data_IF_726453833682
#
_entry.id   IF_726453833682
#
_cell.length_a   1.000
_cell.length_b   1.000
_cell.length_c   1.000
_cell.angle_alpha   90.00
_cell.angle_beta   90.00
_cell.angle_gamma   90.00
#
_symmetry.space_group_name_H-M   'P 1'
#
loop_
_entity.id
_entity.type
_entity.pdbx_description
1 polymer ?
#
# COMPACT_ATOMS: atom_id res chain seq x y z
N UNK A 1 3.16 -21.25 -5.13
CA UNK A 1 2.26 -20.04 -5.08
C UNK A 1 2.95 -18.40 -5.11
N UNK A 2 2.43 -17.63 -5.29
CA UNK A 2 3.53 -16.33 -4.95
C UNK A 2 3.32 -15.97 -3.80
N UNK A 3 4.67 -15.24 -3.80
CA UNK A 3 4.85 -14.59 -2.24
C UNK A 3 3.78 -13.47 -2.61
N UNK A 4 4.58 -12.51 -2.71
CA UNK A 4 4.68 -11.12 -3.17
C UNK A 4 3.08 -10.72 -3.67
N UNK A 5 2.23 -9.68 -3.37
CA UNK A 5 0.63 -9.72 -3.26
C UNK A 5 0.94 -8.48 -4.19
N UNK A 6 -1.01 -8.70 -4.53
CA UNK A 6 -1.30 -7.66 -5.47
C UNK A 6 -2.45 -6.99 -5.07
N UNK A 7 -2.56 -5.43 -5.05
CA UNK A 7 -2.97 -4.40 -4.69
C UNK A 7 -3.42 -3.96 -5.88
N UNK A 8 -4.94 -3.96 -6.07
CA UNK A 8 -5.91 -3.47 -7.66
C UNK A 8 -6.55 -2.49 -6.71
N UNK A 9 -6.91 -1.43 -7.88
CA UNK A 9 -7.64 0.01 -7.50
C UNK A 9 -9.01 -0.40 -8.21
N UNK A 10 -9.79 -0.40 -7.38
CA UNK A 10 -11.06 -0.56 -8.08
C UNK A 10 -12.09 0.77 -8.95
N UNK A 11 -12.43 0.40 -9.66
CA UNK A 11 -13.12 1.68 -10.21
C UNK A 11 -13.95 1.27 -11.71
N UNK A 12 -14.51 2.28 -12.56
CA UNK A 12 -15.51 1.64 -13.85
C UNK A 12 -15.13 0.38 -14.06
N UNK A 13 -13.85 0.13 -14.68
CA UNK A 13 -13.47 -1.01 -15.36
C UNK A 13 -13.54 -2.30 -14.72
N UNK A 14 -13.54 -2.18 -13.01
CA UNK A 14 -13.72 -3.14 -12.49
C UNK A 14 -14.72 -3.51 -11.54
N UNK A 15 -15.44 -2.72 -11.56
CA UNK A 15 -16.85 -3.17 -10.74
C UNK A 15 -17.80 -3.86 -10.95
N UNK A 16 -17.83 -4.80 -12.31
CA UNK A 16 -19.04 -5.75 -12.70
C UNK A 16 -18.26 -7.05 -11.94
N UNK A 17 -19.56 -7.88 -11.65
CA UNK A 17 -19.49 -8.90 -10.67
C UNK A 17 -17.95 -9.63 -11.64
N UNK A 18 -18.36 -10.11 -12.82
CA UNK A 18 -17.59 -11.16 -13.82
C UNK A 18 -16.16 -10.31 -13.67
N UNK A 19 -16.07 -9.23 -14.04
CA UNK A 19 -14.70 -8.66 -14.15
C UNK A 19 -13.94 -8.93 -12.54
N UNK A 20 -14.65 -8.63 -11.47
CA UNK A 20 -13.69 -8.53 -10.40
C UNK A 20 -13.67 -9.90 -9.86
N UNK A 21 -14.42 -11.07 -9.86
CA UNK A 21 -14.00 -12.40 -9.88
C UNK A 21 -13.27 -12.95 -10.74
N UNK A 22 -12.86 -12.66 -12.19
CA UNK A 22 -12.01 -13.00 -12.84
C UNK A 22 -10.34 -12.19 -12.64
N UNK A 23 -10.65 -10.73 -11.54
CA UNK A 23 -9.09 -10.11 -11.36
C UNK A 23 -8.64 -11.08 -9.95
N UNK A 24 -9.89 -11.52 -9.13
CA UNK A 24 -9.60 -12.38 -7.96
C UNK A 24 -8.96 -13.42 -8.22
N UNK A 25 -9.54 -14.54 -9.84
CA UNK A 25 -8.80 -15.44 -9.69
C UNK A 25 -7.62 -15.41 -10.65
N UNK A 26 -7.07 -13.97 -10.92
CA UNK A 26 -5.73 -13.52 -12.40
C UNK A 26 -5.09 -13.13 -11.04
N UNK A 27 -5.46 -12.80 -9.52
CA UNK A 27 -4.30 -13.04 -8.39
C UNK A 27 -4.26 -11.92 -7.89
N UNK A 28 -5.64 -11.08 -7.73
CA UNK A 28 -6.31 -9.89 -6.82
C UNK A 28 -6.10 -10.63 -5.23
N UNK A 29 -5.15 -9.87 -4.44
CA UNK A 29 -5.07 -10.19 -3.08
C UNK A 29 -5.73 -8.83 -1.92
N UNK A 30 -5.63 -7.37 -2.71
CA UNK A 30 -6.44 -6.43 -1.90
C UNK A 30 -6.93 -5.63 -2.85
N UNK A 31 -8.47 -4.98 -2.79
CA UNK A 31 -8.78 -4.17 -3.28
C UNK A 31 -8.76 -2.46 -2.80
N UNK A 32 -8.19 -1.57 -3.80
CA UNK A 32 -8.24 -0.27 -3.17
C UNK A 32 -9.10 0.18 -3.69
N UNK A 33 -10.08 1.26 -2.06
CA UNK A 33 -11.29 1.83 -2.64
C UNK A 33 -10.18 3.55 -2.95
N UNK A 34 -10.78 4.34 -3.78
CA UNK A 34 -9.54 5.43 -3.59
C UNK A 34 -10.65 6.61 -3.32
N UNK A 35 -10.73 7.04 -2.62
CA UNK A 35 -11.18 7.95 -1.87
C UNK A 35 -11.30 9.79 -2.13
N UNK A 36 -10.45 9.64 -3.42
CA UNK A 36 -10.03 10.87 -4.30
C UNK A 36 -10.75 10.88 -5.16
N UNK A 37 -12.29 9.86 -5.16
CA UNK A 37 -13.03 9.42 -6.28
C UNK A 37 -14.21 8.84 -6.17
N UNK A 38 -15.47 9.11 -6.48
CA UNK A 38 -16.45 8.36 -6.27
C UNK A 38 -17.43 8.92 -4.72
N UNK A 39 -18.63 8.63 -4.75
CA UNK A 39 -19.45 8.92 -3.70
C UNK A 39 -19.29 8.29 -2.58
N UNK A 40 -19.93 8.00 -1.04
CA UNK A 40 -19.84 6.63 -0.47
C UNK A 40 -21.03 6.25 -0.69
N UNK A 41 -21.94 5.75 -1.52
CA UNK A 41 -22.84 5.10 -1.82
C UNK A 41 -22.22 4.41 -2.67
N UNK A 42 -21.36 5.05 -3.91
CA UNK A 42 -19.93 4.38 -4.33
C UNK A 42 -19.64 3.03 -4.13
N UNK A 43 -18.91 3.66 -2.95
CA UNK A 43 -17.59 2.59 -2.32
C UNK A 43 -18.67 1.81 -1.56
N UNK A 44 -19.37 1.56 -0.81
CA UNK A 44 -20.59 1.13 -0.53
C UNK A 44 -21.20 -0.10 -1.09
N UNK A 45 -21.27 -0.32 -2.29
CA UNK A 45 -21.84 -1.10 -3.38
C UNK A 45 -20.49 -1.85 -3.76
N UNK A 46 -19.14 -1.42 -4.12
CA UNK A 46 -18.14 -2.14 -4.10
C UNK A 46 -17.34 -2.41 -3.18
N UNK A 47 -17.88 -2.14 -1.56
CA UNK A 47 -17.67 -3.23 -0.55
C UNK A 47 -18.19 -4.40 -0.61
N UNK A 48 -19.55 -3.92 -0.50
CA UNK A 48 -20.63 -5.09 -0.80
C UNK A 48 -20.19 -6.05 -1.94
N UNK A 49 -19.83 -5.99 -2.77
CA UNK A 49 -19.35 -6.72 -3.99
C UNK A 49 -17.99 -7.59 -3.63
N UNK A 50 -17.05 -7.05 -2.86
CA UNK A 50 -15.86 -7.57 -3.09
C UNK A 50 -16.08 -8.57 -1.76
N UNK A 51 -16.64 -8.23 -0.49
CA UNK A 51 -17.36 -9.26 0.62
C UNK A 51 -17.79 -9.99 0.05
N UNK A 52 -18.96 -10.26 -0.68
CA UNK A 52 -19.63 -11.12 -1.57
C UNK A 52 -18.98 -12.02 -1.90
N UNK A 53 -18.30 -11.66 -3.44
CA UNK A 53 -16.99 -12.42 -4.20
C UNK A 53 -16.11 -13.07 -3.17
N UNK A 54 -15.45 -12.39 -2.51
CA UNK A 54 -14.81 -12.84 -1.21
C UNK A 54 -14.66 -14.15 -0.39
N UNK A 55 -16.19 -14.32 -0.04
CA UNK A 55 -16.67 -15.23 0.88
C UNK A 55 -17.49 -16.38 0.21
N UNK A 56 -18.02 -16.05 -1.50
CA UNK A 56 -18.54 -17.38 -2.39
C UNK A 56 -17.30 -17.41 -2.62
N UNK A 57 -16.47 -17.90 -3.37
CA UNK A 57 -14.93 -18.17 -4.08
C UNK A 57 -13.72 -18.50 -2.38
N UNK A 58 -14.07 -18.50 -1.54
CA UNK A 58 -13.39 -19.13 -0.31
C UNK A 58 -11.84 -18.39 -0.14
N UNK A 59 -12.31 -16.82 -0.87
CA UNK A 59 -10.53 -16.46 -1.13
C UNK A 59 -10.87 -15.02 -0.15
N UNK A 60 -9.52 -15.12 0.85
CA UNK A 60 -9.25 -13.64 1.28
C UNK A 60 -9.10 -12.55 0.55
N UNK A 61 -10.00 -11.22 0.41
CA UNK A 61 -9.24 -10.17 -0.05
C UNK A 61 -9.16 -9.21 0.87
N UNK A 62 -8.08 -8.47 0.67
CA UNK A 62 -8.14 -7.36 2.16
C UNK A 62 -8.74 -6.01 1.19
N UNK A 63 -9.54 -5.19 1.55
CA UNK A 63 -10.20 -3.80 1.48
C UNK A 63 -9.27 -2.56 2.13
N UNK A 64 -8.37 -1.69 1.15
CA UNK A 64 -7.61 -0.72 1.51
C UNK A 64 -8.55 0.27 1.26
N UNK A 65 -8.95 1.31 2.48
CA UNK A 65 -9.06 2.82 1.92
C UNK A 65 -7.99 3.53 1.87
N UNK A 66 -7.66 4.35 0.86
CA UNK A 66 -6.87 5.11 0.38
C UNK A 66 -7.52 6.80 0.70
N UNK A 67 -7.24 7.42 1.45
CA UNK A 67 -7.29 8.63 2.28
C UNK A 67 -6.81 9.73 0.74
N UNK A 68 -6.93 10.89 1.07
CA UNK A 68 -7.55 11.84 -0.44
C UNK A 68 -6.49 12.76 0.09
N UNK A 69 -6.25 13.15 1.43
CA UNK A 69 -4.93 13.92 1.76
C UNK A 69 -5.04 15.55 1.35
N UNK A 70 -4.54 16.43 1.65
CA UNK A 70 -4.56 17.84 1.49
C UNK A 70 -4.23 18.11 -0.39
N UNK A 71 -5.09 17.98 -1.33
CA UNK A 71 -5.51 18.05 -3.01
C UNK A 71 -4.88 19.41 -3.14
N UNK A 72 -4.14 20.19 -3.68
CA UNK A 72 -3.94 21.25 -3.73
C UNK A 72 -3.94 21.35 -5.10
N UNK A 73 -4.94 22.36 -5.90
CA UNK A 73 -5.22 22.47 -7.23
C UNK A 73 -5.09 23.88 -7.79
N UNK A 74 -5.20 23.91 -9.07
CA UNK A 74 -5.79 25.27 -9.41
C UNK A 74 -7.21 25.44 -9.98
N UNK A 75 -7.98 26.50 -9.77
CA UNK A 75 -9.08 26.39 -10.12
C UNK A 75 -9.52 26.20 -11.61
N UNK A 76 -10.31 26.95 -12.26
CA UNK A 76 -11.09 26.34 -13.73
C UNK A 76 -10.58 27.78 -14.56
N UNK A 77 -10.64 27.75 -15.77
CA UNK A 77 -10.43 29.32 -16.95
C UNK A 77 -11.44 28.91 -17.10
N UNK A 78 -11.69 30.41 -17.80
CA UNK A 78 -12.68 30.73 -18.52
C UNK A 78 -12.79 29.84 -19.99
N UNK A 79 -11.76 29.72 -20.75
CA UNK A 79 -11.40 28.52 -21.86
C UNK A 79 -11.42 26.97 -21.70
N UNK A 80 -11.23 26.73 -20.25
CA UNK A 80 -11.18 25.43 -19.80
C UNK A 80 -9.38 24.81 -19.52
N UNK A 81 -8.62 26.03 -20.68
CA UNK A 81 -7.29 25.91 -20.49
C UNK A 81 -5.99 27.01 -20.72
N UNK A 82 -4.87 26.78 -20.36
CA UNK A 82 -4.34 28.20 -20.36
C UNK A 82 -2.94 27.64 -21.15
N UNK A 83 -2.38 28.67 -21.71
CA UNK A 83 -0.47 28.11 -22.57
C UNK A 83 -0.03 28.85 -21.76
N UNK A 84 0.98 28.74 -20.80
CA UNK A 84 2.13 29.38 -20.04
C UNK A 84 3.10 29.39 -21.03
N UNK A 85 3.66 30.56 -21.35
CA UNK A 85 5.38 30.83 -22.10
C UNK A 85 6.28 30.77 -20.87
N UNK A 86 7.29 30.40 -21.66
CA UNK A 86 8.25 31.08 -20.25
C UNK A 86 8.76 32.21 -20.66
N UNK A 87 9.33 32.72 -19.20
CA UNK A 87 9.22 33.93 -18.52
C UNK A 87 7.61 34.76 -18.69
N UNK A 88 6.81 34.15 -18.98
CA UNK A 88 5.59 35.14 -18.30
C UNK A 88 5.59 34.76 -16.93
N UNK A 89 4.64 36.42 -15.99
CA UNK A 89 4.17 36.02 -14.81
C UNK A 89 2.94 35.69 -15.11
N UNK A 90 2.99 34.86 -13.87
CA UNK A 90 1.30 34.37 -13.64
C UNK A 90 1.12 34.02 -11.99
N UNK A 91 -0.41 34.67 -12.10
CA UNK A 91 -0.66 34.88 -10.45
C UNK A 91 -1.50 33.53 -9.95
N UNK A 92 -1.14 32.60 -9.06
CA UNK A 92 -1.97 32.01 -8.33
C UNK A 92 -2.66 33.18 -7.21
N UNK A 93 -4.22 32.55 -7.12
CA UNK A 93 -4.47 33.77 -5.95
C UNK A 93 -5.19 32.43 -5.25
N UNK A 94 -5.43 33.18 -3.98
CA UNK A 94 -6.47 32.54 -3.37
C UNK A 94 -8.50 33.02 -3.00
N UNK A 95 -8.30 33.89 -3.93
CA UNK A 95 -9.21 34.60 -4.26
C UNK A 95 -10.01 33.57 -5.25
N UNK A 96 -11.40 33.30 -5.02
CA UNK A 96 -12.39 32.66 -6.00
C UNK A 96 -12.82 33.41 -7.00
N UNK A 97 -11.87 33.30 -8.54
CA UNK A 97 -11.40 33.79 -9.76
C UNK A 97 -11.78 32.68 -10.99
N UNK A 98 -12.45 33.19 -11.50
CA UNK A 98 -12.20 32.88 -13.45
C UNK A 98 -11.00 32.45 -13.55
N UNK A 99 -10.77 31.56 -13.52
CA UNK A 99 -9.01 31.77 -14.58
C UNK A 99 -8.87 31.95 -15.69
N UNK A 100 -7.82 32.81 -15.78
CA UNK A 100 -7.18 33.16 -17.41
C UNK A 100 -5.66 33.11 -17.64
N UNK A 101 -5.12 33.69 -18.42
CA UNK A 101 -3.55 33.79 -19.08
C UNK A 101 -3.01 34.42 -18.01
N UNK A 102 -3.27 35.06 -17.00
CA UNK A 102 -2.63 36.09 -15.92
C UNK A 102 -3.00 35.55 -14.34
N UNK A 103 -3.99 35.24 -14.32
CA UNK A 103 -4.27 34.87 -12.90
C UNK A 103 -5.18 33.40 -12.88
N UNK A 104 -5.17 32.97 -11.88
CA UNK A 104 -6.35 31.86 -12.08
C UNK A 104 -6.14 31.48 -10.06
N UNK A 105 -7.22 31.11 -9.72
CA UNK A 105 -7.39 30.46 -8.03
C UNK A 105 -6.85 29.63 -7.78
N UNK A 106 -6.54 29.25 -6.62
CA UNK A 106 -6.96 28.01 -6.02
C UNK A 106 -7.34 27.59 -4.60
N UNK A 107 -7.58 25.89 -4.89
CA UNK A 107 -8.31 25.42 -3.60
C UNK A 107 -7.50 25.43 -2.41
N UNK A 108 -6.10 25.76 -2.21
CA UNK A 108 -5.30 25.85 -1.06
C UNK A 108 -5.13 27.26 -0.50
N UNK A 109 -6.87 27.61 0.33
CA UNK A 109 -6.34 28.96 1.15
C UNK A 109 -5.21 29.87 1.56
N UNK A 110 -4.21 29.08 2.35
CA UNK A 110 -3.50 28.72 3.11
C UNK A 110 -1.73 29.23 1.96
N UNK A 111 -2.11 29.33 0.62
CA UNK A 111 -0.88 29.03 -0.52
C UNK A 111 0.09 30.10 -0.25
N UNK A 112 -0.82 31.48 -0.07
CA UNK A 112 -0.16 32.58 0.25
C UNK A 112 0.80 32.83 1.39
N UNK A 113 0.02 32.21 2.35
CA UNK A 113 0.95 32.31 3.66
C UNK A 113 2.11 31.18 3.65
N UNK A 114 2.28 30.17 2.62
CA UNK A 114 3.19 29.37 3.19
C UNK A 114 4.46 28.69 2.37
N UNK A 115 4.09 29.67 0.84
CA UNK A 115 5.00 30.03 0.04
C UNK A 115 5.85 31.44 -0.25
N UNK A 116 7.26 31.40 -0.12
CA UNK A 116 8.16 32.64 0.08
C UNK A 116 8.84 32.63 -1.57
N UNK A 117 9.51 33.79 -1.53
CA UNK A 117 10.00 34.30 -2.57
C UNK A 117 11.15 33.05 -3.28
N UNK A 118 10.89 32.98 -4.48
CA UNK A 118 12.31 32.20 -4.95
C UNK A 118 11.76 30.13 -4.34
N UNK A 119 10.74 30.01 -4.00
CA UNK A 119 9.53 28.46 -3.82
C UNK A 119 9.37 28.11 -5.61
N UNK A 120 9.22 26.90 -5.35
CA UNK A 120 9.15 26.23 -6.55
C UNK A 120 7.81 25.79 -6.83
N UNK A 121 6.35 26.05 -8.15
CA UNK A 121 5.27 25.32 -7.78
C UNK A 121 5.37 24.65 -9.44
N UNK A 122 4.93 23.28 -9.07
CA UNK A 122 4.92 22.72 -9.75
C UNK A 122 3.70 21.82 -10.43
N UNK A 123 2.91 22.48 -11.48
CA UNK A 123 1.97 22.52 -11.72
C UNK A 123 1.67 21.25 -12.57
N UNK A 124 0.36 20.35 -12.75
CA UNK A 124 -0.24 19.24 -13.75
C UNK A 124 1.27 18.11 -13.92
N UNK A 125 1.04 17.49 -12.58
CA UNK A 125 2.34 16.33 -12.49
C UNK A 125 3.74 16.48 -12.81
N UNK A 126 3.76 18.30 -12.36
CA UNK A 126 5.19 18.68 -12.65
C UNK A 126 5.67 19.07 -14.69
N UNK A 127 4.57 19.07 -15.38
CA UNK A 127 4.68 19.15 -16.35
C UNK A 127 5.15 20.67 -16.72
N UNK A 128 4.64 21.33 -16.26
CA UNK A 128 4.61 23.16 -16.01
C UNK A 128 5.69 23.33 -14.78
N UNK A 129 6.79 24.12 -14.66
CA UNK A 129 7.08 24.50 -13.71
C UNK A 129 6.96 26.27 -13.40
N UNK A 130 7.05 27.06 -11.80
CA UNK A 130 7.08 28.13 -11.99
C UNK A 130 7.94 28.51 -10.39
N UNK A 131 8.55 29.62 -10.41
CA UNK A 131 8.61 30.06 -9.18
C UNK A 131 8.53 31.28 -9.07
N UNK A 132 8.23 31.14 -7.34
CA UNK A 132 7.50 32.58 -7.16
C UNK A 132 8.73 33.62 -6.71
N UNK A 133 7.85 34.85 -7.20
CA UNK A 133 8.52 35.86 -7.42
C UNK A 133 8.44 37.48 -6.60
N UNK A 134 6.93 37.18 -5.90
CA UNK A 134 6.51 37.79 -4.76
C UNK A 134 5.09 37.40 -4.58
N UNK A 135 5.02 38.16 -2.69
CA UNK A 135 3.71 37.28 -2.44
C UNK A 135 2.99 38.80 -1.75
N UNK A 136 2.20 39.29 -2.53
CA UNK A 136 0.97 40.76 -2.14
C UNK A 136 -0.59 39.98 -2.04
N UNK A 137 -0.52 40.06 -0.37
CA UNK A 137 -2.04 39.66 0.34
C UNK A 137 -2.06 38.22 -0.31
N UNK A 138 -3.28 38.12 -0.88
CA UNK A 138 -3.99 36.97 -1.34
C UNK A 138 -3.29 36.27 -2.73
N UNK A 139 -2.09 36.97 -3.42
CA UNK A 139 -1.85 37.11 -4.62
C UNK A 139 -0.28 36.04 -4.78
N UNK A 140 -0.26 35.08 -5.41
CA UNK A 140 1.16 34.52 -5.59
C UNK A 140 1.29 34.89 -6.30
N UNK A 141 2.33 36.13 -7.02
CA UNK A 141 2.95 36.07 -8.45
C UNK A 141 4.32 35.23 -8.70
N UNK A 142 4.29 34.57 -9.85
CA UNK A 142 5.25 33.44 -10.26
C UNK A 142 5.57 34.42 -11.79
N UNK A 143 6.83 33.32 -11.92
CA UNK A 143 8.10 33.24 -13.09
C UNK A 143 7.28 32.14 -13.74
N UNK A 144 7.09 31.73 -15.05
CA UNK A 144 7.17 30.05 -15.67
C UNK A 144 8.52 29.82 -15.83
N UNK A 145 8.67 29.11 -15.51
CA UNK A 145 10.42 28.18 -16.10
C UNK A 145 10.41 27.74 -17.17
N UNK A 146 9.20 26.60 -17.33
CA UNK A 146 8.60 25.35 -18.11
C UNK A 146 7.12 25.96 -18.18
N UNK A 147 7.22 26.03 -19.50
CA UNK A 147 5.80 25.88 -20.26
C UNK A 147 5.22 25.28 -20.37
N UNK A 148 3.46 25.28 -20.82
CA UNK A 148 2.68 23.99 -20.58
C UNK A 148 1.03 24.79 -20.96
N UNK A 149 0.29 23.76 -21.40
CA UNK A 149 -0.64 23.95 -21.63
C UNK A 149 -1.73 23.36 -19.94
N UNK A 150 -1.45 24.25 -19.19
CA UNK A 150 -2.92 24.65 -18.25
C UNK A 150 -3.98 24.26 -18.02
N UNK A 151 -5.02 23.11 -17.88
CA UNK A 151 -6.45 22.63 -17.51
C UNK A 151 -6.85 23.21 -16.57
N UNK A 152 -8.16 23.05 -16.07
CA UNK A 152 -8.91 22.68 -14.99
C UNK A 152 -8.32 21.93 -14.36
N UNK A 153 -8.57 22.35 -12.80
CA UNK A 153 -8.51 21.50 -11.64
C UNK A 153 -6.85 20.48 -11.12
N UNK A 154 -5.81 20.72 -12.13
CA UNK A 154 -4.43 20.40 -12.18
C UNK A 154 -3.89 20.41 -11.04
N UNK A 155 -2.94 19.34 -10.78
CA UNK A 155 -2.52 19.48 -9.05
C UNK A 155 -1.37 20.76 -9.13
N UNK A 156 -1.42 21.66 -8.40
CA UNK A 156 0.08 22.38 -7.61
C UNK A 156 0.43 21.25 -6.38
N UNK A 157 2.00 21.12 -6.93
CA UNK A 157 3.27 21.04 -6.06
C UNK A 157 4.06 21.36 -5.92
N UNK A 158 4.23 21.61 -4.45
CA UNK A 158 5.27 22.33 -3.13
C UNK A 158 6.18 21.78 -2.88
N UNK A 159 7.17 21.23 -3.91
CA UNK A 159 8.28 20.35 -3.32
C UNK A 159 9.34 21.88 -2.44
N UNK A 160 9.47 22.62 -2.21
CA UNK A 160 10.71 23.85 -1.82
C UNK A 160 9.70 24.15 -0.09
N UNK A 161 8.19 24.44 -0.19
CA UNK A 161 7.30 25.05 0.34
C UNK A 161 6.67 24.25 1.54
N UNK A 162 6.57 24.81 2.62
CA UNK A 162 6.45 24.04 4.21
C UNK A 162 5.05 24.24 4.01
N UNK A 163 4.23 23.65 3.42
CA UNK A 163 2.49 23.44 3.13
C UNK A 163 1.97 23.28 4.75
N UNK A 164 1.59 24.18 5.57
CA UNK A 164 1.02 23.73 6.67
C UNK A 164 -0.65 22.78 6.59
N UNK A 165 -0.82 23.00 5.83
CA UNK A 165 -2.10 21.98 5.42
C UNK A 165 -1.93 20.24 6.36
N UNK A 166 -2.91 20.23 7.49
CA UNK A 166 -2.78 18.93 7.88
C UNK A 166 -2.59 17.51 6.67
N UNK A 167 -1.97 16.61 7.10
CA UNK A 167 -2.46 15.36 6.02
C UNK A 167 -3.35 14.67 6.32
N UNK A 168 -4.21 14.87 7.50
CA UNK A 168 -5.77 14.67 7.73
C UNK A 168 -6.85 15.87 7.13
N UNK A 169 -7.26 15.85 6.60
CA UNK A 169 -8.12 16.95 5.97
C UNK A 169 -10.07 16.89 6.74
N UNK A 170 -10.56 18.05 6.93
CA UNK A 170 -12.25 17.26 7.01
C UNK A 170 -12.54 16.63 6.43
N UNK A 171 -12.77 16.38 5.07
CA UNK A 171 -12.77 15.50 4.24
C UNK A 171 -12.33 14.19 4.42
N UNK A 172 -11.13 13.82 4.75
CA UNK A 172 -10.69 12.31 5.30
C UNK A 172 -11.32 12.39 6.73
N UNK A 173 -11.46 13.48 7.33
CA UNK A 173 -12.10 12.68 8.34
C UNK A 173 -13.54 11.99 8.73
N UNK A 174 -14.58 12.42 7.79
CA UNK A 174 -15.63 12.05 6.79
C UNK A 174 -15.56 10.92 6.17
N UNK A 175 -14.59 10.42 5.11
CA UNK A 175 -14.48 9.64 4.72
C UNK A 175 -13.89 8.16 6.08
N UNK A 176 -13.11 8.58 6.37
CA UNK A 176 -12.04 7.51 7.47
C UNK A 176 -13.68 7.18 8.27
N UNK A 177 -14.33 8.04 8.67
CA UNK A 177 -15.44 7.54 9.97
C UNK A 177 -16.11 6.55 8.82
N UNK A 178 -16.78 7.08 7.46
CA UNK A 178 -17.53 5.86 6.80
C UNK A 178 -16.67 4.47 6.49
N UNK A 179 -14.87 4.39 6.31
CA UNK A 179 -14.46 3.06 5.63
C UNK A 179 -14.61 2.56 7.09
N UNK A 180 -14.34 2.95 8.84
CA UNK A 180 -14.51 2.20 9.31
C UNK A 180 -15.92 1.96 9.82
N UNK A 181 -17.16 2.63 9.52
CA UNK A 181 -18.36 1.74 9.50
C UNK A 181 -18.44 0.85 8.36
N UNK A 182 -18.05 0.76 7.21
CA UNK A 182 -18.00 -0.43 6.52
C UNK A 182 -17.46 -1.33 7.12
N UNK A 183 -16.04 -1.30 8.02
CA UNK A 183 -15.05 -2.49 7.94
C UNK A 183 -13.73 -2.55 7.01
N UNK A 184 -13.36 -1.60 6.91
CA UNK A 184 -12.51 -2.00 5.88
C UNK A 184 -11.50 -2.59 7.17
N UNK A 185 -10.50 -3.33 5.76
CA UNK A 185 -9.10 -3.68 6.63
C UNK A 185 -7.67 -3.00 6.89
N UNK A 186 -7.51 -2.22 5.89
CA UNK A 186 -6.54 -1.26 5.97
C UNK A 186 -6.88 0.36 5.55
N UNK A 187 -5.70 1.15 6.02
CA UNK A 187 -6.13 2.83 5.74
C UNK A 187 -4.91 3.39 5.18
N UNK A 188 -4.94 3.71 3.90
CA UNK A 188 -3.46 4.28 3.56
C UNK A 188 -3.59 5.66 3.78
N UNK A 189 -2.90 6.51 4.05
CA UNK A 189 -2.58 7.96 4.63
C UNK A 189 -1.76 8.68 3.40
N UNK A 190 -2.20 9.60 2.50
CA UNK A 190 -1.55 10.28 1.88
C UNK A 190 -0.88 11.26 2.27
N UNK A 191 0.28 11.88 1.60
CA UNK A 191 0.76 12.89 1.96
C UNK A 191 1.46 12.96 3.57
N UNK A 192 1.68 12.02 3.65
CA UNK A 192 2.58 11.71 4.97
C UNK A 192 3.91 12.84 5.13
N UNK A 193 4.24 13.21 6.12
CA UNK A 193 5.37 13.93 6.26
C UNK A 193 6.52 13.37 7.44
N UNK A 194 5.76 12.86 8.62
CA UNK A 194 6.30 12.68 9.66
C UNK A 194 5.33 11.82 10.32
N UNK A 195 5.67 10.99 11.78
CA UNK A 195 4.89 10.23 12.55
C UNK A 195 3.88 11.15 12.98
N UNK A 196 4.07 12.07 13.49
CA UNK A 196 2.64 12.69 14.22
C UNK A 196 1.36 12.98 13.36
N UNK A 197 1.50 12.74 11.87
CA UNK A 197 0.43 12.74 10.99
C UNK A 197 -0.55 10.95 11.05
N UNK A 198 0.65 10.29 11.48
CA UNK A 198 0.01 9.02 11.83
C UNK A 198 -0.70 8.82 13.37
N UNK A 199 -0.16 9.84 14.23
CA UNK A 199 -0.28 9.60 15.50
C UNK A 199 -2.03 10.04 15.59
N UNK A 200 -1.81 11.67 14.80
CA UNK A 200 -3.21 12.33 14.81
C UNK A 200 -4.07 11.37 13.76
N UNK A 201 -3.82 10.57 12.57
CA UNK A 201 -5.00 9.99 12.25
C UNK A 201 -5.56 8.58 13.25
N UNK A 202 -4.43 8.40 14.56
CA UNK A 202 -5.00 7.18 15.59
C UNK A 202 -5.74 7.67 15.93
N UNK A 203 -6.07 9.20 16.56
CA UNK A 203 -6.33 9.73 17.38
C UNK A 203 -8.06 10.08 16.78
N UNK A 204 -8.12 10.01 15.99
CA UNK A 204 -9.88 9.52 15.24
C UNK A 204 -9.89 8.22 15.27
N UNK A 205 -9.33 6.78 15.43
CA UNK A 205 -10.00 5.72 15.37
C UNK A 205 -10.85 5.34 16.74
N UNK A 206 -12.31 5.17 16.62
CA UNK A 206 -12.69 4.28 17.94
C UNK A 206 -11.68 3.24 18.70
N UNK A 207 -11.91 3.16 19.62
CA UNK A 207 -11.23 2.00 20.76
C UNK A 207 -11.40 0.95 20.07
N UNK A 208 -12.57 0.75 19.51
CA UNK A 208 -13.00 -0.76 18.86
C UNK A 208 -12.17 -1.59 18.16
N UNK A 209 -11.83 -0.43 17.42
CA UNK A 209 -11.03 -0.50 16.04
C UNK A 209 -9.88 -0.48 16.17
N UNK A 210 -9.32 0.53 17.24
CA UNK A 210 -7.75 0.91 16.55
C UNK A 210 -6.79 0.11 17.05
N UNK A 211 -6.74 -0.87 17.70
CA UNK A 211 -6.06 -1.77 17.74
C UNK A 211 -5.77 -3.09 16.75
N UNK A 212 -7.04 -2.80 15.75
CA UNK A 212 -6.91 -4.06 14.90
C UNK A 212 -6.97 -3.33 13.39
N UNK A 213 -7.29 -1.88 13.07
CA UNK A 213 -7.25 -1.48 11.91
C UNK A 213 -6.12 -1.45 11.62
N UNK A 214 -5.55 -1.12 10.06
CA UNK A 214 -3.54 -1.28 10.17
C UNK A 214 -3.81 0.06 8.77
N UNK A 215 -2.80 0.72 9.82
CA UNK A 215 -2.05 2.13 8.91
C UNK A 215 -1.27 1.97 8.08
N UNK A 216 -1.40 2.42 6.43
CA UNK A 216 -0.42 2.74 5.78
C UNK A 216 0.04 3.69 4.82
N UNK A 217 1.51 4.15 6.14
CA UNK A 217 1.71 5.79 5.37
C UNK A 217 2.35 5.79 4.07
N UNK A 218 1.49 6.62 3.05
CA UNK A 218 2.53 6.79 1.95
C UNK A 218 3.60 7.62 1.59
N UNK A 219 4.18 7.08 0.72
CA UNK A 219 5.82 8.31 0.95
C UNK A 219 5.84 9.05 -0.06
N UNK A 220 5.01 10.26 -0.01
CA UNK A 220 4.76 11.00 -1.23
C UNK A 220 5.47 12.08 -1.41
N UNK A 221 6.12 12.03 0.14
CA UNK A 221 7.23 13.69 0.13
C UNK A 221 8.29 13.63 0.88
N UNK A 222 9.28 14.89 0.30
CA UNK A 222 10.90 14.82 0.64
C UNK A 222 11.07 14.14 1.88
N UNK A 223 10.46 15.02 2.60
CA UNK A 223 9.91 15.56 4.21
C UNK A 223 10.11 14.03 4.57
N UNK A 224 9.14 12.85 4.36
CA UNK A 224 8.42 11.69 4.54
C UNK A 224 9.68 10.58 4.01
N UNK A 225 10.63 11.21 3.34
CA UNK A 225 11.94 10.25 2.97
C UNK A 225 13.04 10.34 4.19
N UNK A 226 13.27 11.73 4.54
CA UNK A 226 13.82 12.17 5.74
C UNK A 226 13.74 11.86 6.87
N UNK A 227 12.37 12.04 7.52
CA UNK A 227 11.41 11.16 9.06
C UNK A 227 11.43 9.47 8.65
N UNK A 228 11.71 9.28 7.69
CA UNK A 228 11.59 7.52 6.92
C UNK A 228 10.98 6.32 8.09
N UNK A 229 12.72 6.64 9.21
CA UNK A 229 12.26 5.38 10.36
C UNK A 229 11.42 5.55 11.24
N UNK A 230 10.98 7.11 11.56
CA UNK A 230 10.21 7.19 12.46
C UNK A 230 8.73 7.30 11.82
N UNK A 231 8.23 7.66 10.96
CA UNK A 231 7.05 7.14 10.29
C UNK A 231 7.08 5.74 9.86
N UNK A 232 8.04 4.71 9.72
CA UNK A 232 8.16 3.45 9.62
C UNK A 232 7.72 2.65 11.19
N UNK A 233 7.84 3.15 12.24
CA UNK A 233 8.42 3.07 13.70
C UNK A 233 6.57 2.70 14.29
N UNK A 234 5.68 4.01 13.86
CA UNK A 234 4.27 3.87 14.16
C UNK A 234 3.54 3.63 13.24
N UNK A 235 3.95 3.11 11.74
CA UNK A 235 2.96 2.26 10.51
C UNK A 235 2.80 1.18 10.77
N UNK A 236 1.64 0.56 10.26
CA UNK A 236 1.53 -1.16 9.74
C UNK A 236 2.52 -0.87 8.93
N UNK A 237 2.83 -0.43 7.79
CA UNK A 237 2.98 -0.32 6.44
C UNK A 237 3.56 0.43 5.91
N UNK A 238 4.51 1.59 4.89
CA UNK A 238 4.39 2.26 4.18
C UNK A 238 4.07 1.79 2.30
N UNK A 239 3.66 2.49 1.78
CA UNK A 239 3.41 2.59 0.75
C UNK A 239 4.42 3.73 0.01
N UNK A 240 5.12 3.48 -1.48
CA UNK A 240 6.07 3.69 -2.15
C UNK A 240 5.07 4.59 -3.47
N UNK A 241 4.71 5.76 -3.32
CA UNK A 241 4.05 6.15 -4.58
C UNK A 241 4.70 6.90 -5.25
N UNK A 242 5.39 6.60 -6.02
CA UNK A 242 6.70 6.72 -7.00
C UNK A 242 6.22 8.10 -8.35
N UNK A 243 5.53 7.89 -8.84
CA UNK A 243 5.12 8.93 -9.11
C UNK A 243 4.60 10.51 -8.76
N UNK A 244 3.96 10.59 -7.32
CA UNK A 244 3.94 11.64 -6.91
C UNK A 244 5.28 12.03 -6.12
N UNK A 245 5.96 10.89 -5.87
CA UNK A 245 7.49 11.33 -5.05
C UNK A 245 8.51 11.73 -6.45
N UNK A 246 8.30 11.42 -7.72
CA UNK A 246 8.79 11.56 -8.99
C UNK A 246 8.70 13.37 -9.28
N UNK A 247 7.22 13.67 -9.19
CA UNK A 247 6.84 15.00 -8.91
C UNK A 247 7.29 15.63 -7.89
N UNK A 248 7.92 15.69 -7.02
CA UNK A 248 8.23 16.31 -5.64
C UNK A 248 9.94 16.19 -5.33
N UNK A 249 10.25 15.09 -5.92
CA UNK A 249 11.65 14.85 -6.23
C UNK A 249 12.22 14.28 -7.61
N UNK A 250 13.72 14.84 -7.57
CA UNK A 250 14.34 14.39 -9.23
C UNK A 250 14.87 13.05 -9.10
N UNK A 251 13.68 12.65 -10.23
CA UNK A 251 13.79 11.08 -10.50
C UNK A 251 14.86 10.26 -10.81
N UNK A 252 15.75 10.62 -10.59
CA UNK A 252 16.88 9.81 -10.77
C UNK A 252 17.48 9.41 -9.19
N UNK A 253 16.90 10.16 -8.58
CA UNK A 253 16.43 9.61 -7.44
C UNK A 253 16.10 8.54 -6.41
N UNK A 254 14.65 8.29 -6.90
CA UNK A 254 13.55 7.96 -6.94
C UNK A 254 14.03 6.05 -6.41
N UNK A 255 14.81 5.52 -7.57
CA UNK A 255 14.98 4.68 -7.73
C UNK A 255 15.63 4.16 -6.13
N UNK A 256 16.81 4.70 -6.22
CA UNK A 256 17.68 4.68 -4.33
C UNK A 256 16.49 4.76 -3.01
N UNK A 257 16.10 5.38 -3.13
CA UNK A 257 14.68 6.11 -2.30
C UNK A 257 13.70 4.67 -1.94
N UNK A 258 13.23 4.26 -3.50
CA UNK A 258 12.43 3.23 -3.29
C UNK A 258 13.10 2.04 -2.19
N UNK A 259 14.36 1.13 -3.07
CA UNK A 259 15.19 0.24 -2.42
C UNK A 259 15.29 0.08 -0.35
N UNK A 260 15.94 1.62 -0.55
CA UNK A 260 15.52 2.21 0.94
C UNK A 260 14.93 1.66 1.57
N UNK A 261 13.88 2.55 1.35
CA UNK A 261 12.48 2.45 1.72
C UNK A 261 11.59 0.78 2.34
N UNK A 262 12.20 0.17 1.36
CA UNK A 262 12.02 -1.31 0.89
C UNK A 262 12.36 -2.20 2.24
N UNK A 263 14.05 -1.87 2.45
CA UNK A 263 14.80 -2.54 3.02
C UNK A 263 14.78 -1.94 4.40
N UNK A 264 14.55 -0.49 4.87
CA UNK A 264 13.84 -0.28 6.09
C UNK A 264 12.77 -0.04 6.30
N UNK A 265 11.96 -1.02 6.04
CA UNK A 265 10.11 -1.44 6.35
C UNK A 265 10.34 -2.57 6.57
N UNK A 266 11.11 -3.66 5.54
CA UNK A 266 11.48 -5.07 5.96
C UNK A 266 12.46 -5.29 7.23
N UNK A 267 13.35 -4.40 7.64
CA UNK A 267 14.21 -4.83 8.93
C UNK A 267 13.39 -4.39 9.89
N UNK A 268 12.28 -3.78 9.70
CA UNK A 268 11.08 -3.24 11.40
C UNK A 268 10.04 -4.42 10.98
N UNK A 269 9.73 -4.81 10.28
CA UNK A 269 8.99 -5.87 10.22
C UNK A 269 7.61 -5.47 9.45
N UNK A 270 7.40 -4.47 8.75
CA UNK A 270 6.57 -3.24 8.54
C UNK A 270 5.78 -3.82 6.84
N UNK A 271 4.59 -4.14 6.68
CA UNK A 271 4.45 -4.12 5.36
C UNK A 271 4.78 -2.90 3.75
N UNK A 272 5.13 -3.27 2.72
CA UNK A 272 5.60 -2.35 2.16
C UNK A 272 5.01 -2.98 0.76
N UNK A 273 4.21 -1.59 0.14
CA UNK A 273 3.39 -1.56 -0.85
C UNK A 273 4.31 -0.85 -1.81
N UNK A 274 4.68 -1.04 -3.30
CA UNK A 274 5.04 -0.16 -4.12
C UNK A 274 4.06 0.09 -5.28
N UNK A 275 4.42 1.34 -5.21
CA UNK A 275 2.75 1.87 -6.22
C UNK A 275 2.74 2.86 -7.12
N UNK A 276 2.02 2.83 -7.89
CA UNK A 276 2.18 3.69 -9.26
C UNK A 276 3.13 3.79 -10.22
N UNK A 277 3.03 4.22 -11.48
CA UNK A 277 3.70 3.85 -12.93
C UNK A 277 4.09 2.56 -12.98
N UNK A 278 3.39 1.41 -12.45
CA UNK A 278 3.67 -0.15 -12.33
C UNK A 278 3.90 -0.67 -13.95
N UNK A 279 2.49 -0.76 -14.44
CA UNK A 279 2.16 -0.80 -15.91
C UNK A 279 1.39 -0.56 -16.59
N UNK A 280 1.54 1.47 -16.46
CA UNK A 280 0.75 2.56 -16.72
C UNK A 280 0.34 1.83 -18.15
N UNK A 281 1.16 1.51 -19.34
CA UNK A 281 0.77 1.53 -20.52
C UNK A 281 -0.34 0.34 -21.02
N UNK A 282 -0.38 -0.59 -19.53
CA UNK A 282 -2.24 -1.22 -19.82
C UNK A 282 -2.91 -0.92 -19.74
N UNK A 283 -3.37 0.31 -19.06
CA UNK A 283 -4.58 1.20 -19.68
C UNK A 283 -4.74 1.01 -20.94
N UNK A 284 -4.08 1.16 -21.67
CA UNK A 284 -4.53 1.34 -22.97
C UNK A 284 -4.23 0.68 -23.89
N UNK A 285 -3.14 -0.29 -23.50
CA UNK A 285 -2.68 -1.58 -24.35
C UNK A 285 -2.48 -2.89 -23.86
N UNK A 286 -3.04 -3.84 -24.42
CA UNK A 286 -2.92 -5.70 -23.97
C UNK A 286 -1.89 -6.29 -22.99
N UNK A 287 -0.72 -5.19 -23.30
CA UNK A 287 0.97 -5.87 -22.90
C UNK A 287 1.76 -4.90 -22.60
N UNK A 288 2.78 -4.76 -21.68
CA UNK A 288 3.11 -3.68 -20.64
C UNK A 288 4.40 -3.13 -21.93
N UNK A 289 4.76 -2.49 -21.77
CA UNK A 289 6.49 -2.37 -22.34
C UNK A 289 7.42 -2.97 -21.87
N UNK A 290 8.87 -3.38 -22.08
CA UNK A 290 10.06 -4.13 -21.71
C UNK A 290 10.48 -3.09 -19.72
N UNK A 291 10.21 -1.84 -20.31
CA UNK A 291 11.08 -1.07 -19.30
C UNK A 291 9.85 -1.26 -18.07
N UNK A 292 8.19 -1.36 -18.11
CA UNK A 292 7.31 -1.38 -16.72
C UNK A 292 7.95 -2.96 -16.23
N UNK A 293 7.53 -4.29 -17.17
CA UNK A 293 8.29 -5.46 -16.50
C UNK A 293 9.72 -5.35 -15.99
N UNK A 294 10.60 -4.59 -16.41
CA UNK A 294 11.87 -4.54 -15.06
C UNK A 294 11.37 -4.29 -14.13
N UNK A 295 10.42 -3.09 -14.07
CA UNK A 295 10.39 -1.97 -12.83
C UNK A 295 9.74 -3.05 -12.14
N UNK A 296 8.39 -3.84 -12.56
CA UNK A 296 7.95 -4.47 -11.44
C UNK A 296 8.89 -5.28 -11.02
N UNK A 297 9.67 -6.26 -12.04
CA UNK A 297 10.81 -7.11 -11.28
C UNK A 297 11.98 -6.81 -10.13
N UNK A 298 12.05 -5.51 -10.62
CA UNK A 298 12.80 -4.75 -9.99
C UNK A 298 12.05 -4.29 -8.65
N UNK A 299 11.19 -4.00 -8.18
CA UNK A 299 10.73 -3.65 -6.87
C UNK A 299 10.18 -5.34 -6.17
N UNK A 300 9.99 -6.62 -6.61
CA UNK A 300 10.38 -7.78 -6.59
C UNK A 300 11.30 -8.21 -5.81
N UNK A 301 12.38 -7.83 -6.55
CA UNK A 301 13.90 -8.06 -6.25
C UNK A 301 14.49 -7.27 -4.78
N UNK A 302 13.83 -6.04 -4.65
CA UNK A 302 13.93 -5.14 -4.09
C UNK A 302 13.07 -6.06 -2.34
N UNK A 303 12.66 -6.78 -2.59
CA UNK A 303 11.39 -7.16 -1.05
C UNK A 303 10.44 -6.46 -0.91
N UNK A 304 9.78 -6.13 -1.93
CA UNK A 304 8.04 -5.51 -1.51
C UNK A 304 7.64 -6.24 -1.36
N UNK A 305 6.18 -6.20 0.15
CA UNK A 305 5.63 -7.32 0.13
C UNK A 305 4.40 -7.29 -0.75
N UNK A 306 4.12 -6.09 -1.35
CA UNK A 306 2.90 -5.84 -2.40
C UNK A 306 3.62 -4.89 -3.75
N UNK A 307 2.54 -5.42 -4.81
CA UNK A 307 2.88 -4.41 -5.95
C UNK A 307 1.32 -3.66 -5.97
N UNK A 308 1.20 -2.80 -6.36
CA UNK A 308 0.18 -2.12 -6.72
C UNK A 308 -0.51 -1.65 -8.10
N UNK A 309 -1.48 -1.57 -8.73
CA UNK A 309 -2.11 -1.51 -9.97
C UNK A 309 -3.31 -0.54 -9.59
N UNK A 310 -3.04 0.66 -10.81
CA UNK A 310 -3.49 1.96 -10.05
C UNK A 310 -4.75 2.00 -11.28
N UNK A 311 -4.26 2.94 -12.74
CA UNK A 311 -5.20 3.34 -13.43
C UNK A 311 -6.10 2.18 -13.98
N UNK A 312 -4.93 1.08 -13.99
CA UNK A 312 -4.84 -0.16 -15.05
C UNK A 312 -5.94 -1.19 -15.02
N UNK A 313 -6.31 -1.51 -13.58
CA UNK A 313 -7.30 -1.98 -13.22
C UNK A 313 -8.33 -0.89 -12.88
N UNK A 314 -8.69 0.08 -12.42
CA UNK A 314 -9.66 1.13 -11.83
C UNK A 314 -10.13 2.27 -13.26
N UNK A 315 -9.62 1.92 -14.57
CA UNK A 315 -10.40 2.80 -15.27
C UNK A 315 -10.05 2.04 -17.29
N UNK A 316 -8.50 1.35 -17.14
CA UNK A 316 -8.33 0.75 -18.28
C UNK A 316 -8.84 -0.19 -18.55
N UNK A 317 -8.73 -0.65 -20.24
CA UNK A 317 -9.28 -1.14 -21.24
C UNK A 317 -9.34 -2.73 -20.51
N UNK A 318 -8.12 -3.12 -19.84
CA UNK A 318 -7.56 -4.45 -19.88
C UNK A 318 -7.00 -4.88 -18.43
N UNK A 319 -8.42 -4.57 -17.65
CA UNK A 319 -7.90 -4.46 -16.04
C UNK A 319 -7.75 -6.25 -15.33
N UNK A 320 -7.89 -7.27 -16.17
CA UNK A 320 -7.66 -8.45 -15.81
C UNK A 320 -6.33 -8.80 -16.66
N UNK A 321 -6.11 -9.16 -17.47
CA UNK A 321 -4.89 -8.73 -18.06
C UNK A 321 -3.88 -8.00 -17.27
N UNK A 322 -3.96 -6.94 -16.80
CA UNK A 322 -2.60 -6.09 -16.33
C UNK A 322 -2.93 -7.05 -14.76
N UNK A 323 -3.85 -7.54 -13.70
CA UNK A 323 -4.04 -8.57 -12.85
C UNK A 323 -2.54 -9.59 -13.18
N UNK A 324 -3.15 -10.58 -14.12
CA UNK A 324 -2.34 -11.40 -14.80
C UNK A 324 -0.92 -11.21 -15.42
N UNK A 325 -1.08 -10.29 -15.70
CA UNK A 325 0.94 -9.93 -16.10
C UNK A 325 1.58 -9.43 -14.86
N UNK A 326 0.58 -8.56 -14.24
CA UNK A 326 1.65 -8.60 -12.87
C UNK A 326 2.04 -10.06 -11.96
N UNK A 327 1.00 -10.97 -11.79
CA UNK A 327 1.47 -12.14 -11.52
C UNK A 327 2.17 -12.85 -11.71
N UNK A 328 2.50 -12.42 -13.46
CA UNK A 328 2.98 -13.47 -14.40
C UNK A 328 4.42 -12.92 -13.94
N UNK A 329 4.81 -11.68 -14.13
CA UNK A 329 5.98 -10.90 -13.84
C UNK A 329 6.59 -11.74 -12.54
N UNK A 330 5.96 -11.25 -11.36
CA UNK A 330 6.37 -11.50 -10.21
C UNK A 330 6.83 -13.31 -9.74
N UNK A 331 5.62 -14.04 -10.51
CA UNK A 331 6.04 -15.50 -10.45
C UNK A 331 7.62 -15.76 -11.27
N UNK A 332 7.93 -15.10 -12.53
CA UNK A 332 9.09 -15.40 -12.89
C UNK A 332 9.99 -15.10 -11.96
N UNK A 333 10.12 -14.41 -11.51
CA UNK A 333 10.97 -13.18 -10.44
C UNK A 333 11.57 -14.10 -9.15
N UNK A 334 10.34 -14.86 -8.50
CA UNK A 334 10.49 -15.48 -7.37
C UNK A 334 10.98 -16.98 -7.18
N UNK A 335 10.78 -17.69 -8.67
CA UNK A 335 11.12 -18.97 -9.41
C UNK A 335 12.84 -18.52 -9.29
N UNK A 336 13.22 -17.47 -9.86
CA UNK A 336 14.70 -17.65 -10.07
C UNK A 336 15.56 -17.81 -9.24
N UNK A 337 17.08 -18.06 -9.28
CA UNK A 337 18.02 -18.72 -8.62
C UNK A 337 18.52 -17.38 -7.54
N UNK A 338 18.15 -16.37 -8.76
CA UNK A 338 18.77 -15.07 -8.26
C UNK A 338 17.52 -14.47 -6.86
N UNK A 339 16.34 -14.19 -7.17
CA UNK A 339 15.58 -13.85 -5.98
C UNK A 339 15.81 -14.78 -4.76
N UNK A 340 15.62 -16.30 -5.21
CA UNK A 340 16.06 -17.61 -4.05
C UNK A 340 17.74 -17.51 -3.43
N UNK A 341 18.49 -16.65 -4.34
CA UNK A 341 19.72 -16.13 -3.43
C UNK A 341 19.80 -14.76 -2.66
N UNK A 342 18.71 -14.24 -2.70
CA UNK A 342 19.48 -12.88 -2.28
C UNK A 342 19.59 -13.23 -0.73
N UNK A 343 20.32 -12.60 0.30
CA UNK A 343 20.91 -12.75 1.31
C UNK A 343 19.92 -12.65 1.86
N UNK A 344 19.72 -13.28 3.11
CA UNK A 344 18.99 -13.40 4.69
C UNK A 344 19.17 -11.76 5.23
N UNK A 345 18.34 -11.00 5.41
CA UNK A 345 17.96 -10.19 6.04
C UNK A 345 18.90 -9.93 7.87
N UNK A 346 19.70 -9.46 7.31
CA UNK A 346 20.94 -9.33 8.31
C UNK A 346 20.66 -8.44 9.74
N UNK A 347 19.37 -7.51 9.53
CA UNK A 347 18.88 -6.48 10.15
C UNK A 347 17.99 -6.96 11.70
N UNK A 348 17.71 -8.41 11.38
CA UNK A 348 16.82 -8.36 12.34
C UNK A 348 17.33 -8.10 14.10
N UNK A 349 18.67 -8.01 14.45
CA UNK A 349 19.86 -8.20 14.91
C UNK A 349 18.91 -7.08 16.39
N UNK A 350 17.77 -6.48 16.21
CA UNK A 350 18.10 -4.86 17.07
C UNK A 350 16.47 -5.62 18.24
N UNK A 351 15.85 -6.55 17.27
CA UNK A 351 14.77 -7.22 18.67
C UNK A 351 15.22 -8.42 19.12
N UNK A 352 15.48 -8.30 20.11
CA UNK A 352 15.81 -9.29 21.11
C UNK A 352 14.87 -9.83 22.06
N UNK A 353 14.16 -10.21 21.12
CA UNK A 353 12.03 -10.77 21.87
C UNK A 353 12.53 -12.37 21.96
N UNK A 354 11.10 -12.77 22.55
CA UNK A 354 11.06 -13.95 22.70
C UNK A 354 10.34 -14.40 21.67
N UNK A 355 9.39 -13.70 20.90
CA UNK A 355 8.43 -13.66 19.60
C UNK A 355 9.72 -13.90 18.41
N UNK A 356 10.79 -13.38 18.25
CA UNK A 356 11.66 -13.32 17.23
C UNK A 356 13.06 -14.55 17.26
N UNK A 357 13.18 -14.67 18.47
CA UNK A 357 13.94 -15.88 18.90
C UNK A 357 13.23 -17.42 18.15
N UNK A 358 11.98 -17.02 18.34
CA UNK A 358 11.04 -18.21 18.12
C UNK A 358 10.99 -18.31 16.39
N UNK A 359 11.02 -17.13 15.86
CA UNK A 359 10.03 -17.05 14.43
C UNK A 359 11.58 -17.45 13.24
N UNK A 360 12.58 -16.78 13.94
CA UNK A 360 14.29 -16.68 13.41
C UNK A 360 14.05 -18.61 13.64
N UNK A 361 13.94 -19.29 14.76
CA UNK A 361 14.77 -20.50 14.88
C UNK A 361 13.24 -21.55 13.84
N UNK A 362 11.96 -21.03 13.42
CA UNK A 362 10.89 -21.80 12.56
C UNK A 362 11.67 -21.44 11.38
N UNK A 363 12.05 -20.19 11.17
CA UNK A 363 12.04 -20.15 9.26
C UNK A 363 13.19 -20.88 9.48
N UNK A 364 14.56 -21.25 10.03
CA UNK A 364 15.91 -21.69 9.62
C UNK A 364 15.82 -23.33 9.92
N UNK A 365 14.69 -24.02 11.02
CA UNK A 365 14.59 -25.30 10.79
C UNK A 365 13.35 -25.65 9.68
N UNK A 366 12.27 -24.85 9.16
CA UNK A 366 11.93 -24.82 7.92
C UNK A 366 12.90 -25.32 6.92
N UNK A 367 13.46 -24.35 6.62
CA UNK A 367 14.71 -24.41 5.20
C UNK A 367 15.53 -25.93 5.34
N UNK A 368 16.21 -25.92 6.77
CA UNK A 368 17.05 -27.12 6.83
C UNK A 368 15.89 -28.59 6.60
N UNK A 369 14.91 -29.06 6.84
CA UNK A 369 13.98 -29.69 6.78
C UNK A 369 13.20 -29.63 5.52
N UNK A 370 13.74 -28.35 4.73
CA UNK A 370 12.63 -28.15 3.37
C UNK A 370 10.75 -29.22 4.04
N UNK A 371 10.45 -28.27 4.40
CA UNK A 371 9.20 -29.02 4.98
C UNK A 371 8.15 -28.29 3.95
N UNK A 372 6.95 -28.92 3.99
CA UNK A 372 6.23 -28.51 2.91
C UNK A 372 5.01 -27.05 3.29
N UNK A 373 5.04 -26.66 4.36
CA UNK A 373 4.73 -24.95 4.92
C UNK A 373 5.15 -24.54 6.33
N UNK A 374 4.90 -23.61 6.80
CA UNK A 374 5.47 -22.93 8.20
C UNK A 374 3.79 -22.55 8.20
N UNK A 375 3.50 -23.52 9.55
CA UNK A 375 1.90 -23.03 10.22
C UNK A 375 1.97 -22.08 10.98
N UNK A 376 1.02 -21.10 10.57
CA UNK A 376 1.02 -19.93 12.10
C UNK A 376 -0.30 -19.67 12.56
N UNK A 377 -0.71 -20.64 14.14
CA UNK A 377 -1.73 -19.71 14.79
C UNK A 377 -1.55 -18.34 14.99
N UNK A 378 -2.31 -17.25 15.03
CA UNK A 378 -2.50 -15.98 14.99
C UNK A 378 -4.00 -15.28 15.31
N UNK A 379 -3.77 -14.57 16.81
CA UNK A 379 -5.47 -13.40 17.08
C UNK A 379 -5.00 -12.81 16.04
N UNK A 380 -3.54 -11.90 16.45
CA UNK A 380 -3.64 -10.42 15.50
C UNK A 380 -2.87 -10.13 14.29
N UNK A 381 -2.49 -11.39 13.69
CA UNK A 381 -1.39 -11.38 12.73
C UNK A 381 -0.20 -11.13 12.93
N UNK A 382 -0.05 -10.72 14.36
CA UNK A 382 1.46 -10.50 14.47
C UNK A 382 2.90 -11.44 14.20
N UNK A 383 2.26 -13.05 14.68
CA UNK A 383 3.27 -13.80 14.49
C UNK A 383 3.46 -13.61 13.00
N UNK A 384 2.48 -13.90 12.28
CA UNK A 384 2.71 -13.90 10.63
C UNK A 384 3.87 -13.35 10.08
N UNK A 385 3.25 -11.72 10.56
CA UNK A 385 4.60 -10.23 9.81
C UNK A 385 5.41 -10.69 10.49
N UNK A 386 5.83 -11.76 11.71
CA UNK A 386 6.93 -12.11 12.26
C UNK A 386 8.04 -13.18 11.46
N UNK A 387 7.02 -14.16 11.18
CA UNK A 387 7.65 -15.12 9.86
C UNK A 387 8.06 -14.23 8.90
N UNK A 388 6.73 -13.95 8.38
CA UNK A 388 7.30 -12.83 6.88
C UNK A 388 8.27 -12.25 7.00
N UNK A 389 8.76 -11.67 7.88
CA UNK A 389 10.14 -10.41 8.15
C UNK A 389 11.29 -11.11 7.59
N UNK A 390 11.07 -12.65 8.12
CA UNK A 390 12.38 -13.27 7.73
C UNK A 390 12.56 -14.02 6.07
N UNK A 391 11.45 -14.24 5.45
CA UNK A 391 11.44 -14.02 4.49
C UNK A 391 11.61 -15.47 3.86
N UNK A 392 11.16 -16.49 4.14
CA UNK A 392 11.39 -18.22 4.01
C UNK A 392 10.91 -18.14 2.84
N UNK A 393 11.31 -19.52 2.23
CA UNK A 393 11.00 -20.09 1.35
C UNK A 393 9.57 -20.45 1.29
N UNK A 394 9.54 -21.21 1.95
CA UNK A 394 8.11 -21.63 2.24
C UNK A 394 7.20 -20.95 2.65
N UNK A 395 5.77 -21.56 2.21
CA UNK A 395 4.86 -20.54 2.55
C UNK A 395 4.12 -20.93 3.83
N UNK A 396 3.93 -19.45 4.35
CA UNK A 396 2.71 -19.41 5.45
C UNK A 396 1.63 -19.19 5.49
N UNK A 397 1.32 -20.48 6.13
CA UNK A 397 -0.38 -20.92 6.45
C UNK A 397 -0.83 -19.96 7.41
N UNK A 398 -1.19 -19.21 7.51
CA UNK A 398 -1.69 -18.43 8.48
C UNK A 398 -3.22 -18.63 9.29
N UNK A 399 -3.14 -19.05 10.27
CA UNK A 399 -4.57 -19.64 10.40
C UNK A 399 -4.78 -18.29 11.59
N UNK A 400 -6.60 -17.96 11.44
CA UNK A 400 -6.64 -16.78 12.93
C UNK A 400 -8.50 -17.72 12.75
N UNK A 401 -8.74 -17.18 14.45
CA UNK A 401 -10.53 -17.24 14.15
C UNK A 401 -11.10 -15.77 14.29
N UNK A 402 -10.51 -14.60 13.47
CA UNK A 402 -10.89 -13.41 13.73
C UNK A 402 -10.89 -13.25 12.24
N UNK A 403 -11.93 -12.84 11.42
CA UNK A 403 -12.70 -12.20 10.50
C UNK A 403 -11.85 -11.00 9.60
N UNK A 404 -11.34 -10.16 10.26
CA UNK A 404 -10.72 -8.69 10.53
C UNK A 404 -8.99 -9.21 9.98
N UNK A 405 -8.60 -10.05 11.04
CA UNK A 405 -7.36 -10.63 10.83
C UNK A 405 -6.97 -11.42 9.39
N UNK A 406 -8.11 -12.50 9.18
CA UNK A 406 -8.05 -13.47 7.60
C UNK A 406 -7.82 -12.37 6.41
N UNK A 407 -8.96 -11.11 6.44
CA UNK A 407 -8.92 -10.99 5.34
C UNK A 407 -7.05 -9.56 5.04
N UNK A 408 -6.76 -9.33 6.51
CA UNK A 408 -5.67 -8.41 6.67
C UNK A 408 -4.46 -9.48 6.00
N UNK A 409 -4.06 -10.48 6.19
CA UNK A 409 -3.10 -11.42 6.00
C UNK A 409 -3.14 -11.83 4.39
N UNK A 410 -4.46 -11.09 4.00
CA UNK A 410 -4.09 -11.66 2.41
C UNK A 410 -2.57 -10.48 1.55
N UNK A 411 -2.96 -9.43 2.43
CA UNK A 411 -1.56 -8.40 2.03
C UNK A 411 -0.18 -8.62 2.30
N UNK A 412 -0.03 -10.00 2.91
CA UNK A 412 1.23 -10.34 3.47
C UNK A 412 2.01 -11.19 3.13
N UNK A 413 3.48 -10.86 2.79
CA UNK A 413 4.48 -11.53 1.89
C UNK A 413 4.23 -12.97 2.06
N UNK A 414 3.87 -13.58 1.02
CA UNK A 414 4.26 -15.29 1.09
C UNK A 414 3.24 -16.01 2.00
N UNK A 415 1.92 -15.04 2.63
CA UNK A 415 0.91 -15.60 3.42
C UNK A 415 -0.17 -16.59 3.10
N UNK A 416 -0.25 -17.42 2.77
CA UNK A 416 -1.53 -18.00 2.71
C UNK A 416 -2.71 -18.11 3.90
N UNK A 417 -4.18 -17.17 3.91
CA UNK A 417 -4.93 -17.01 5.40
C UNK A 417 -5.86 -18.18 5.18
N UNK A 418 -6.14 -19.02 6.56
CA UNK A 418 -7.19 -19.53 6.94
C UNK A 418 -8.01 -19.21 7.71
N UNK A 419 -9.21 -19.10 7.78
CA UNK A 419 -9.86 -19.10 8.73
C UNK A 419 -10.06 -20.47 10.11
N UNK A 420 -9.58 -20.39 11.08
CA UNK A 420 -9.97 -21.71 11.76
C UNK A 420 -9.94 -21.23 12.98
N UNK A 421 -10.69 -21.93 13.93
CA UNK A 421 -10.84 -21.32 15.48
C UNK A 421 -9.70 -22.66 16.24
N UNK A 422 -9.38 -21.59 17.25
CA UNK A 422 -8.58 -21.54 18.16
C UNK A 422 -8.75 -22.26 18.99
N UNK A 423 -8.09 -23.26 19.57
CA UNK A 423 -8.60 -24.16 21.24
C UNK A 423 -6.70 -24.34 21.99
N UNK A 424 -7.24 -24.24 23.53
CA UNK A 424 -6.38 -24.08 24.58
C UNK A 424 -5.61 -25.60 24.40
N UNK A 425 -6.29 -26.49 24.24
CA UNK A 425 -5.58 -27.93 23.77
C UNK A 425 -4.82 -27.79 22.55
N UNK A 426 -3.23 -27.87 22.75
CA UNK A 426 -2.32 -28.25 21.59
C UNK A 426 -2.25 -29.21 20.77
N UNK A 427 -2.88 -30.34 21.54
CA UNK A 427 -3.27 -31.46 21.05
C UNK A 427 -4.59 -31.73 19.64
N UNK A 428 -6.01 -30.78 20.21
CA UNK A 428 -6.76 -30.75 18.88
C UNK A 428 -6.45 -29.42 18.20
N UNK A 429 -5.59 -29.00 18.51
CA UNK A 429 -5.26 -27.78 17.53
C UNK A 429 -4.16 -28.24 16.28
N UNK A 430 -3.46 -29.30 16.68
CA UNK A 430 -2.62 -30.08 16.13
C UNK A 430 -3.47 -30.98 14.94
N UNK A 431 -4.31 -31.33 15.62
CA UNK A 431 -5.59 -32.17 14.64
C UNK A 431 -6.27 -31.45 13.92
N UNK A 432 -6.96 -29.96 14.32
CA UNK A 432 -7.49 -29.23 13.37
C UNK A 432 -6.14 -28.61 11.94
N UNK A 433 -4.90 -28.27 12.48
CA UNK A 433 -4.13 -27.97 11.50
C UNK A 433 -3.54 -29.65 10.46
N UNK A 434 -3.80 -30.53 10.70
CA UNK A 434 -3.56 -31.60 10.23
C UNK A 434 -4.50 -31.54 9.01
N UNK A 435 -6.00 -31.67 9.75
CA UNK A 435 -7.45 -31.99 8.57
C UNK A 435 -7.09 -30.93 7.69
N UNK A 436 -6.84 -29.20 8.08
CA UNK A 436 -6.84 -28.40 7.24
C UNK A 436 -5.65 -28.64 6.23
N UNK A 437 -4.20 -29.02 6.65
CA UNK A 437 -3.48 -29.51 5.75
C UNK A 437 -3.46 -30.82 4.65
N UNK A 438 -5.02 -31.87 5.26
CA UNK A 438 -5.11 -32.81 4.27
C UNK A 438 -6.33 -32.18 2.85
N UNK A 439 -7.09 -31.41 3.52
CA UNK A 439 -8.67 -31.78 3.43
C UNK A 439 -8.39 -30.08 2.00
N UNK A 440 -7.76 -28.89 2.62
CA UNK A 440 -7.99 -27.65 1.47
C UNK A 440 -6.14 -27.84 0.79
N UNK A 441 -5.14 -28.37 1.29
CA UNK A 441 -4.19 -28.10 0.71
C UNK A 441 -3.48 -29.54 -0.03
N UNK A 442 -4.44 -30.91 0.25
CA UNK A 442 -3.91 -32.20 -0.08
C UNK A 442 -2.43 -32.58 0.14
N UNK A 443 -2.16 -32.32 1.48
CA UNK A 443 -1.05 -32.70 2.12
C UNK A 443 -1.52 -33.79 2.52
N UNK A 444 -0.11 -35.05 2.30
CA UNK A 444 0.04 -36.49 2.76
C UNK A 444 0.71 -36.77 3.92
N UNK A 445 0.28 -38.20 4.33
CA UNK A 445 0.91 -38.66 5.43
C UNK A 445 2.39 -39.24 5.00
N UNK A 446 3.29 -38.53 6.11
CA UNK A 446 4.71 -38.25 6.28
C UNK A 446 5.10 -36.57 5.73
N UNK A 447 4.27 -35.87 5.31
CA UNK A 447 4.47 -34.41 5.13
C UNK A 447 4.61 -33.81 5.90
N UNK A 448 6.04 -33.15 6.52
CA UNK A 448 6.43 -31.85 7.26
C UNK A 448 6.28 -30.76 7.24
N UNK A 449 5.67 -30.51 8.70
CA UNK A 449 5.53 -28.77 8.52
C UNK A 449 6.26 -28.32 9.85
N UNK A 450 5.84 -26.88 9.87
CA UNK A 450 6.84 -26.06 10.97
C UNK A 450 5.23 -25.26 11.74
N UNK A 451 5.22 -25.55 12.65
CA UNK A 451 3.95 -24.84 13.69
C UNK A 451 4.57 -24.05 14.53
N UNK A 452 3.94 -23.12 14.23
CA UNK A 452 4.45 -21.82 15.18
C UNK A 452 2.99 -21.20 15.56
N UNK A 453 3.25 -20.96 17.38
CA UNK A 453 2.00 -20.22 17.97
C UNK A 453 2.24 -19.40 19.11
N UNK A 454 1.37 -18.40 19.47
CA UNK A 454 1.54 -18.27 21.15
C UNK A 454 0.48 -19.30 21.66
N UNK A 455 1.34 -20.35 22.85
CA UNK A 455 0.90 -21.01 24.11
C UNK A 455 0.69 -20.66 25.26
N UNK A 456 -0.66 -20.58 25.85
CA UNK A 456 -2.26 -21.55 25.33
C UNK A 456 -2.57 -20.78 24.19
N UNK A 457 -2.89 -21.30 23.19
CA UNK A 457 -3.46 -21.22 21.65
C UNK A 457 -4.89 -20.75 21.87
N UNK A 458 -5.48 -19.98 21.77
CA UNK A 458 -6.46 -18.75 21.85
C UNK A 458 -6.99 -17.44 22.98
N UNK A 459 -5.69 -17.43 23.21
CA UNK A 459 -5.20 -16.11 24.83
C UNK A 459 -4.59 -15.12 23.67
N UNK A 460 -4.44 -14.17 24.24
CA UNK A 460 -3.65 -13.20 23.56
C UNK A 460 -2.29 -13.18 24.01
N UNK A 461 -1.79 -14.40 23.81
CA UNK A 461 0.17 -14.70 23.90
C UNK A 461 0.57 -14.69 23.08
N UNK A 462 1.67 -14.34 23.66
CA UNK A 462 2.92 -13.92 22.67
C UNK A 462 3.28 -15.24 22.12
N UNK A 463 4.20 -14.93 20.79
CA UNK A 463 4.80 -15.96 20.23
C UNK A 463 5.92 -16.42 21.11
N UNK A 464 5.31 -18.12 21.60
CA UNK A 464 6.25 -18.58 22.52
C UNK A 464 6.65 -20.16 21.99
N UNK A 465 6.10 -20.66 20.80
CA UNK A 465 6.34 -22.12 20.54
C UNK A 465 6.64 -22.48 19.35
N UNK A 466 7.32 -23.39 18.99
CA UNK A 466 7.69 -23.45 17.49
C UNK A 466 7.54 -25.35 17.65
N UNK A 467 7.05 -26.45 17.13
CA UNK A 467 7.02 -27.45 17.08
C UNK A 467 7.21 -27.96 15.37
N UNK A 468 8.08 -29.00 15.43
CA UNK A 468 8.49 -29.95 13.96
C UNK A 468 7.81 -30.89 14.03
N UNK A 469 6.51 -31.29 12.92
CA UNK A 469 5.22 -31.92 13.17
C UNK A 469 5.08 -32.69 11.73
N UNK A 470 5.30 -34.19 11.87
CA UNK A 470 4.65 -34.84 10.48
C UNK A 470 3.56 -35.05 10.70
N UNK A 471 2.73 -35.01 9.46
CA UNK A 471 1.54 -35.44 8.99
C UNK A 471 1.58 -37.00 9.22
N UNK A 472 0.28 -37.33 9.94
CA UNK A 472 0.32 -38.60 10.07
C UNK A 472 -0.60 -39.22 9.14
#
# INVERSE_FOLDING_TARGET
MRHAKIVCTLGPASTSPEVLEEMIHAGMNVARLNFSHGSHDYHQSVYDLVRGLSKDLKRPIAILQDLQGPKIRVGTFETGSVALHRGDEFIITVDDVLGNSERVSTTYEHLHEDVVRGDILLLDDGLIRLRVIDVNGNDVTTVVEVSGILKNNKGINLPTAAVSAPSLTEKDKIDLEFGIGLGVDFIALSFVRSALDIHQLRTHLPKSVADNIKIISKIEKPQAVLELEDIISVSDGIMIARGDLGVEMPPEQVPLIQKMAIAKANAMGRITITATQMLESMTENFRPTRAEASDVANAVMDGTDAVMLSGETAAGKYPVEAVRMMASIIGEVEKSSMFRNLPDQKFIGHLRTFPNAVAKAATIGADELNVSGIVVLTNSGATARLIMTYRPRQVIIACTPHRRVYHQLALYWGVEPYQLELFDNTDMMLARVEDLMRTERGGKSGDEIVVVMGSPAGKESETNLIKFHRLK
#
